data_IF_563690266339
#
_entry.id   IF_563690266339
#
_cell.length_a   1.000
_cell.length_b   1.000
_cell.length_c   1.000
_cell.angle_alpha   90.00
_cell.angle_beta   90.00
_cell.angle_gamma   90.00
#
_symmetry.space_group_name_H-M   'P 1'
#
loop_
_entity.id
_entity.type
_entity.pdbx_description
1 polymer ?
#
# COMPACT_ATOMS: atom_id res chain seq x y z
N UNK A 1 -2.78 12.65 34.06
CA UNK A 1 -2.23 11.86 33.87
C UNK A 1 -3.41 10.71 35.06
N UNK A 2 -3.83 9.97 33.77
CA UNK A 2 -5.17 8.74 34.16
C UNK A 2 -4.35 7.52 33.45
N UNK A 3 -3.69 6.73 34.09
CA UNK A 3 -3.52 5.65 33.93
C UNK A 3 -4.78 4.27 33.82
N UNK A 4 -4.63 3.51 32.44
CA UNK A 4 -6.17 2.33 32.63
C UNK A 4 -5.25 1.41 32.06
N UNK A 5 -5.03 0.75 33.18
CA UNK A 5 -3.85 -1.03 32.86
C UNK A 5 -5.51 -1.64 32.40
N UNK A 6 -5.35 -2.66 31.52
CA UNK A 6 -5.99 -3.29 31.08
C UNK A 6 -5.82 -4.64 31.57
N UNK A 7 -6.86 -5.46 32.17
CA UNK A 7 -6.33 -6.65 32.79
C UNK A 7 -6.54 -7.86 31.99
N UNK A 8 -5.79 -8.53 31.95
CA UNK A 8 -6.21 -9.37 30.85
C UNK A 8 -6.30 -10.88 32.23
N UNK A 9 -7.25 -12.28 32.16
CA UNK A 9 -8.12 -13.02 32.62
C UNK A 9 -7.70 -14.04 31.81
N UNK A 10 -6.62 -14.93 32.58
CA UNK A 10 -5.95 -16.39 32.31
C UNK A 10 -7.26 -16.70 32.63
N UNK A 11 -7.59 -18.15 31.30
CA UNK A 11 -8.47 -19.08 31.49
C UNK A 11 -7.49 -20.29 31.99
N UNK A 12 -8.25 -20.77 33.08
CA UNK A 12 -7.45 -22.41 33.49
C UNK A 12 -7.43 -23.16 32.55
N UNK A 13 -6.42 -24.72 32.45
CA UNK A 13 -6.16 -25.48 31.61
C UNK A 13 -6.73 -26.59 32.85
N UNK A 14 -7.30 -27.45 32.85
CA UNK A 14 -7.50 -28.50 33.06
C UNK A 14 -6.46 -30.03 32.74
N UNK A 15 -5.85 -30.07 34.22
CA UNK A 15 -5.01 -31.69 33.82
C UNK A 15 -5.71 -32.61 34.10
N UNK A 16 -5.27 -33.46 33.10
CA UNK A 16 -5.96 -34.90 33.17
C UNK A 16 -4.64 -35.67 33.07
N UNK A 17 -4.65 -37.00 33.60
CA UNK A 17 -3.33 -38.23 33.58
C UNK A 17 -3.35 -38.86 32.62
N UNK A 18 -2.30 -39.69 32.10
CA UNK A 18 -1.53 -41.00 31.85
C UNK A 18 -2.24 -42.13 31.87
N UNK A 19 -2.29 -42.27 30.29
CA UNK A 19 -2.20 -43.98 30.04
C UNK A 19 -1.22 -43.72 29.15
N UNK A 20 -0.19 -44.99 29.21
CA UNK A 20 0.71 -45.60 28.35
C UNK A 20 0.64 -46.26 27.71
N UNK A 21 0.51 -46.18 26.41
CA UNK A 21 0.08 -47.25 25.32
C UNK A 21 1.54 -47.19 24.08
N UNK A 22 2.41 -47.54 24.56
CA UNK A 22 3.44 -48.08 23.37
C UNK A 22 2.74 -48.53 21.86
N UNK A 23 2.32 -47.50 21.22
CA UNK A 23 2.47 -47.86 19.36
C UNK A 23 3.84 -47.53 19.00
N UNK A 24 4.64 -48.77 18.82
CA UNK A 24 5.80 -48.04 17.15
C UNK A 24 5.09 -47.76 16.05
N UNK A 25 5.38 -46.59 16.31
CA UNK A 25 5.57 -45.63 14.80
C UNK A 25 6.49 -45.60 14.30
N UNK A 26 6.39 -46.35 13.05
CA UNK A 26 7.60 -46.09 12.20
C UNK A 26 8.00 -45.30 11.54
N UNK A 27 9.14 -44.55 11.56
CA UNK A 27 9.87 -43.59 11.37
C UNK A 27 10.16 -44.22 9.53
N UNK A 28 8.51 -43.40 8.52
CA UNK A 28 9.04 -43.40 7.30
C UNK A 28 9.80 -41.96 7.38
N UNK A 29 10.81 -42.01 6.96
CA UNK A 29 11.59 -40.84 6.56
C UNK A 29 10.86 -40.25 5.27
N UNK A 30 9.81 -39.20 4.89
CA UNK A 30 10.05 -38.61 3.84
C UNK A 30 10.87 -37.87 3.69
N UNK A 31 11.69 -38.21 2.85
CA UNK A 31 12.59 -37.16 2.29
C UNK A 31 11.60 -36.29 1.54
N UNK A 32 11.48 -35.58 2.02
CA UNK A 32 11.10 -33.75 1.32
C UNK A 32 12.17 -33.96 -0.08
N UNK A 33 11.37 -34.18 -0.95
CA UNK A 33 12.55 -33.81 -2.07
C UNK A 33 12.22 -32.18 -1.93
N UNK A 34 13.36 -31.90 -1.58
CA UNK A 34 14.08 -30.02 -2.34
C UNK A 34 13.73 -30.52 -3.77
N UNK A 35 12.81 -30.13 -4.44
CA UNK A 35 12.94 -29.66 -5.73
C UNK A 35 14.17 -28.47 -6.01
N UNK A 36 15.12 -28.73 -5.79
CA UNK A 36 16.79 -28.07 -6.54
C UNK A 36 15.86 -27.75 -7.92
N UNK A 37 15.64 -26.21 -7.42
CA UNK A 37 15.13 -25.25 -8.65
C UNK A 37 16.46 -25.79 -9.50
N UNK A 38 16.02 -25.91 -10.81
CA UNK A 38 16.28 -26.57 -12.13
C UNK A 38 17.43 -25.49 -12.55
N UNK A 39 18.76 -25.47 -12.25
CA UNK A 39 19.81 -24.15 -12.99
C UNK A 39 19.40 -23.86 -14.13
N UNK A 40 18.82 -24.58 -15.27
CA UNK A 40 18.58 -24.47 -16.17
C UNK A 40 17.77 -22.77 -16.93
N UNK A 41 17.34 -22.52 -16.36
CA UNK A 41 16.23 -21.32 -16.64
C UNK A 41 16.35 -20.06 -15.69
N UNK A 42 16.41 -18.80 -15.87
CA UNK A 42 16.43 -17.63 -15.01
C UNK A 42 14.36 -17.56 -13.98
N UNK A 43 14.58 -17.31 -13.22
CA UNK A 43 13.13 -16.96 -12.38
C UNK A 43 12.76 -15.65 -13.53
N UNK A 44 11.58 -16.09 -13.27
CA UNK A 44 10.12 -14.78 -14.07
C UNK A 44 9.27 -14.32 -13.29
N UNK A 45 9.43 -13.25 -12.37
CA UNK A 45 8.78 -12.38 -11.71
C UNK A 45 8.14 -11.33 -12.98
N UNK A 46 6.55 -11.29 -12.75
CA UNK A 46 5.75 -10.51 -13.41
C UNK A 46 5.81 -9.41 -11.98
N UNK A 47 5.88 -8.18 -12.83
CA UNK A 47 5.69 -6.62 -12.12
C UNK A 47 4.20 -6.71 -12.86
N UNK A 48 3.22 -5.86 -12.17
CA UNK A 48 2.45 -5.46 -13.07
C UNK A 48 1.83 -4.19 -11.83
N UNK A 49 2.02 -2.45 -12.21
CA UNK A 49 1.49 -1.70 -11.76
C UNK A 49 0.30 -1.30 -12.14
N UNK A 50 -0.34 -0.16 -11.09
CA UNK A 50 -1.46 0.21 -11.37
C UNK A 50 -1.65 1.76 -11.80
N UNK A 51 -0.02 2.46 -11.39
CA UNK A 51 0.36 3.62 -11.64
C UNK A 51 1.25 3.29 -12.78
N UNK A 52 2.17 4.45 -12.79
CA UNK A 52 3.43 4.64 -13.80
C UNK A 52 4.33 3.73 -12.29
N UNK A 53 5.10 3.09 -13.33
CA UNK A 53 6.13 2.33 -12.23
C UNK A 53 7.15 2.51 -12.21
N UNK A 54 8.22 3.24 -13.38
CA UNK A 54 9.53 3.36 -13.41
C UNK A 54 10.37 3.69 -11.98
N UNK A 55 10.03 4.21 -11.16
CA UNK A 55 10.72 4.36 -10.04
C UNK A 55 10.24 2.81 -8.79
N UNK A 56 9.23 2.27 -9.29
CA UNK A 56 9.01 1.00 -8.50
C UNK A 56 9.52 0.19 -8.92
N UNK A 57 10.01 0.12 -10.24
CA UNK A 57 10.87 -1.18 -10.92
C UNK A 57 12.32 -0.83 -10.69
N UNK A 58 12.55 0.43 -10.47
CA UNK A 58 13.84 0.54 -10.30
C UNK A 58 14.32 -0.04 -8.80
N UNK A 59 13.25 0.33 -8.38
CA UNK A 59 13.51 -0.36 -6.48
C UNK A 59 13.34 -1.58 -6.16
N UNK A 60 12.90 -2.60 -6.94
CA UNK A 60 12.85 -3.51 -7.43
C UNK A 60 14.04 -4.24 -7.86
N UNK A 61 14.52 -3.39 -8.62
CA UNK A 61 15.64 -4.13 -9.17
C UNK A 61 16.77 -3.71 -7.99
N UNK A 62 16.79 -2.60 -7.72
CA UNK A 62 18.16 -2.46 -6.56
C UNK A 62 17.83 -3.91 -5.21
N UNK A 63 16.17 -3.84 -4.80
CA UNK A 63 16.00 -5.15 -4.03
C UNK A 63 16.37 -6.14 -4.02
N UNK A 64 16.46 -6.94 -5.64
CA UNK A 64 16.36 -8.16 -6.19
C UNK A 64 18.36 -8.10 -6.14
N UNK A 65 18.70 -7.13 -6.51
CA UNK A 65 19.92 -7.21 -6.50
C UNK A 65 21.09 -7.33 -5.61
N UNK A 66 20.47 -6.58 -4.17
CA UNK A 66 21.13 -6.38 -3.17
C UNK A 66 20.59 -8.32 -2.47
N UNK A 67 19.89 -9.09 -2.98
CA UNK A 67 19.55 -10.71 -2.66
C UNK A 67 20.68 -11.61 -3.52
N UNK A 68 21.10 -11.16 -4.37
CA UNK A 68 22.52 -11.60 -5.10
C UNK A 68 21.78 -11.87 -6.59
N UNK A 69 20.30 -11.76 -6.82
CA UNK A 69 19.80 -11.46 -8.25
C UNK A 69 20.13 -10.72 -9.46
N UNK A 70 20.30 -11.02 -10.42
CA UNK A 70 21.29 -10.29 -11.64
C UNK A 70 20.08 -10.30 -12.79
N UNK A 71 19.16 -9.43 -13.04
CA UNK A 71 17.97 -9.31 -14.37
C UNK A 71 18.96 -9.39 -15.39
N UNK A 72 18.44 -10.60 -16.55
CA UNK A 72 18.93 -10.75 -17.37
C UNK A 72 19.60 -12.05 -17.48
N UNK A 73 20.15 -12.87 -16.08
CA UNK A 73 21.02 -13.51 -16.36
C UNK A 73 19.93 -15.16 -15.32
N UNK A 74 19.87 -14.41 -13.91
CA UNK A 74 19.31 -15.13 -13.59
C UNK A 74 17.63 -15.08 -12.77
N UNK A 75 17.15 -13.64 -13.15
CA UNK A 75 16.17 -13.13 -13.22
C UNK A 75 15.59 -12.58 -14.05
N UNK A 76 14.38 -12.35 -14.46
CA UNK A 76 13.59 -11.82 -15.70
C UNK A 76 12.35 -11.14 -15.15
N UNK A 77 12.68 -10.02 -15.48
CA UNK A 77 11.49 -8.80 -14.67
C UNK A 77 10.87 -8.63 -15.93
N UNK A 78 9.15 -8.82 -15.85
CA UNK A 78 8.71 -8.75 -17.12
C UNK A 78 7.36 -7.54 -16.48
N UNK A 79 7.81 -6.45 -16.75
CA UNK A 79 7.04 -4.61 -16.18
C UNK A 79 5.84 -4.76 -17.00
N UNK A 80 4.58 -4.50 -16.54
CA UNK A 80 3.88 -4.07 -17.35
C UNK A 80 3.30 -2.49 -16.35
N UNK A 81 2.87 -1.88 -17.24
CA UNK A 81 1.93 -0.30 -16.02
C UNK A 81 0.48 -0.15 -16.84
N UNK A 82 -0.20 -0.10 -16.17
CA UNK A 82 -1.75 0.48 -16.26
C UNK A 82 -1.35 1.98 -16.44
N UNK A 83 0.00 3.13 -16.20
CA UNK A 83 -0.26 4.17 -16.16
C UNK A 83 -1.18 5.03 -15.79
N UNK A 84 -1.89 4.72 -14.68
CA UNK A 84 -3.44 5.04 -13.71
C UNK A 84 -4.66 4.90 -14.79
N UNK A 85 -4.65 4.13 -15.52
CA UNK A 85 -5.83 3.75 -15.75
C UNK A 85 -5.92 2.07 -16.14
N UNK A 86 -7.27 1.85 -15.05
CA UNK A 86 -7.30 0.65 -14.19
C UNK A 86 -7.98 -0.48 -15.67
N UNK A 87 -8.49 0.00 -16.18
CA UNK A 87 -9.52 -0.68 -17.44
C UNK A 87 -8.50 -1.23 -18.16
N UNK A 88 -7.28 -0.94 -18.70
CA UNK A 88 -5.72 -1.78 -18.72
C UNK A 88 -5.69 -3.07 -17.99
N UNK A 89 -5.55 -2.89 -16.51
CA UNK A 89 -5.18 -3.96 -15.91
C UNK A 89 -5.96 -5.70 -15.94
N UNK A 90 -6.79 -5.80 -16.42
CA UNK A 90 -7.47 -7.02 -16.87
C UNK A 90 -6.04 -7.77 -18.36
N UNK A 91 -5.71 -6.81 -18.97
CA UNK A 91 -5.19 -7.26 -20.53
C UNK A 91 -3.80 -7.27 -19.68
N UNK A 92 -3.44 -5.99 -19.11
CA UNK A 92 -2.40 -6.17 -18.87
C UNK A 92 -1.42 -7.62 -18.03
N UNK A 93 -2.36 -7.76 -17.37
CA UNK A 93 -2.34 -8.85 -16.16
C UNK A 93 -1.74 -10.08 -17.12
N UNK A 94 -3.45 -10.69 -17.82
CA UNK A 94 -2.92 -11.51 -18.95
C UNK A 94 -1.91 -11.73 -19.49
N UNK A 95 -1.41 -10.89 -19.80
CA UNK A 95 -0.35 -10.89 -20.99
C UNK A 95 1.01 -11.52 -20.02
N UNK A 96 0.89 -10.58 -18.32
CA UNK A 96 1.76 -11.20 -17.38
C UNK A 96 1.85 -12.89 -17.08
N UNK A 97 0.21 -13.20 -17.19
CA UNK A 97 0.13 -14.52 -17.13
C UNK A 97 0.38 -15.83 -17.88
N UNK A 98 0.45 -15.39 -19.27
CA UNK A 98 0.55 -15.90 -20.45
C UNK A 98 2.23 -16.14 -20.61
N UNK A 99 3.17 -15.53 -19.88
CA UNK A 99 4.39 -15.53 -19.88
C UNK A 99 4.86 -16.76 -19.01
N UNK A 100 4.20 -17.18 -18.08
CA UNK A 100 4.20 -18.11 -17.02
C UNK A 100 5.38 -17.91 -15.74
N UNK A 101 5.10 -16.84 -15.27
CA UNK A 101 5.61 -15.80 -14.15
C UNK A 101 5.93 -17.48 -13.26
N UNK A 102 7.31 -17.38 -12.48
CA UNK A 102 6.96 -18.12 -10.86
C UNK A 102 6.50 -17.06 -10.09
N UNK A 103 6.26 -15.98 -10.61
CA UNK A 103 5.71 -15.04 -9.06
C UNK A 103 5.11 -13.76 -9.80
N UNK A 104 4.33 -13.64 -9.59
CA UNK A 104 3.52 -12.29 -9.35
C UNK A 104 3.14 -10.74 -8.40
N UNK A 105 4.62 -9.87 -8.84
CA UNK A 105 3.92 -8.78 -7.84
C UNK A 105 3.00 -7.87 -8.43
N UNK A 106 1.85 -7.64 -7.90
CA UNK A 106 0.75 -6.88 -8.24
C UNK A 106 0.70 -5.57 -7.16
N UNK A 107 1.03 -4.37 -7.77
CA UNK A 107 0.98 -2.79 -6.99
C UNK A 107 -0.33 -2.64 -6.61
N UNK A 108 -0.77 -1.69 -5.68
CA UNK A 108 -1.80 -1.37 -5.24
C UNK A 108 -3.37 -2.14 -5.51
N UNK A 109 -4.03 -2.11 -4.80
CA UNK A 109 -5.46 -2.99 -5.14
C UNK A 109 -5.84 -3.43 -6.23
N UNK A 110 -6.09 -2.53 -7.55
CA UNK A 110 -6.45 -2.49 -8.29
C UNK A 110 -5.94 -3.90 -9.26
N UNK A 111 -4.50 -3.62 -9.03
CA UNK A 111 -3.76 -4.83 -10.09
C UNK A 111 -3.72 -6.39 -9.27
N UNK A 112 -3.97 -6.20 -8.01
CA UNK A 112 -4.35 -7.05 -7.06
C UNK A 112 -5.28 -8.24 -7.50
N UNK A 113 -6.18 -7.05 -7.63
CA UNK A 113 -7.89 -8.04 -7.53
C UNK A 113 -7.66 -8.25 -9.20
N UNK A 114 -6.79 -7.33 -10.04
CA UNK A 114 -6.89 -8.50 -11.80
C UNK A 114 -6.23 -9.85 -11.55
N UNK A 115 -4.98 -9.41 -11.18
CA UNK A 115 -4.50 -10.73 -10.84
C UNK A 115 -4.82 -11.53 -10.17
N UNK A 116 -5.59 -11.54 -9.41
CA UNK A 116 -6.51 -12.55 -8.19
C UNK A 116 -7.65 -13.19 -9.42
N UNK A 117 -8.18 -12.48 -10.30
CA UNK A 117 -9.41 -13.25 -11.28
C UNK A 117 -8.56 -13.92 -12.31
N UNK A 118 -7.26 -13.38 -12.37
CA UNK A 118 -6.85 -14.51 -13.45
C UNK A 118 -5.79 -15.40 -13.79
N UNK A 119 -5.35 -15.58 -12.55
CA UNK A 119 -4.73 -16.98 -11.39
C UNK A 119 -5.30 -17.47 -10.20
N UNK A 120 -5.56 -18.42 -9.80
CA UNK A 120 -5.43 -18.95 -8.67
C UNK A 120 -4.31 -20.13 -7.98
N UNK A 121 -3.18 -20.22 -9.20
CA UNK A 121 -2.41 -20.82 -8.97
C UNK A 121 -1.11 -20.61 -9.20
N UNK A 122 -0.29 -19.34 -9.71
CA UNK A 122 0.61 -18.82 -9.45
C UNK A 122 0.95 -18.11 -8.39
N UNK A 123 1.52 -17.49 -7.53
CA UNK A 123 1.93 -16.86 -6.68
C UNK A 123 2.21 -15.33 -6.51
N UNK A 124 0.86 -15.07 -5.68
CA UNK A 124 0.42 -13.03 -6.06
C UNK A 124 1.16 -12.41 -4.89
N UNK A 125 2.25 -11.77 -5.21
CA UNK A 125 2.54 -10.64 -4.37
C UNK A 125 1.86 -10.08 -4.03
N UNK A 126 0.92 -9.51 -3.06
CA UNK A 126 0.59 -7.73 -3.16
C UNK A 126 1.42 -6.80 -2.32
N UNK A 127 1.70 -5.71 -2.98
CA UNK A 127 2.48 -4.44 -2.89
C UNK A 127 2.03 -3.08 -3.26
N UNK A 128 1.50 -2.58 -2.32
CA UNK A 128 0.64 -2.93 -1.20
C UNK A 128 -0.74 -3.06 -0.74
N UNK A 129 -1.58 -3.69 -0.34
CA UNK A 129 -2.81 -3.62 -0.38
C UNK A 129 -3.39 -2.35 0.74
N UNK A 130 -4.55 -1.86 0.69
CA UNK A 130 -5.48 -1.27 1.61
C UNK A 130 -6.33 -2.57 2.47
N UNK A 131 -7.00 -2.81 2.20
CA UNK A 131 -7.50 -3.91 2.64
C UNK A 131 -7.62 -5.51 2.09
N UNK A 132 -6.92 -5.84 2.35
CA UNK A 132 -6.52 -7.33 1.96
C UNK A 132 -7.57 -8.45 2.00
N UNK A 133 -7.88 -8.10 3.48
CA UNK A 133 -9.52 -9.16 3.98
C UNK A 133 -10.46 -8.65 3.80
N UNK A 134 -10.68 -7.56 3.29
CA UNK A 134 -12.44 -7.11 3.09
C UNK A 134 -12.47 -7.16 1.44
N UNK A 135 -11.48 -7.17 0.93
CA UNK A 135 -11.47 -7.29 -0.44
C UNK A 135 -10.98 -8.48 -0.92
N UNK A 136 -10.93 -9.85 0.32
CA UNK A 136 -11.31 -10.81 -0.44
C UNK A 136 -9.75 -11.34 -0.96
N UNK A 137 -8.55 -10.84 -1.01
CA UNK A 137 -7.43 -11.42 -1.39
C UNK A 137 -6.42 -12.23 -0.14
N UNK A 138 -7.10 -11.69 0.83
CA UNK A 138 -5.96 -13.19 1.87
C UNK A 138 -7.39 -13.31 3.14
N UNK A 139 -7.50 -14.51 3.55
CA UNK A 139 -7.95 -14.98 4.87
C UNK A 139 -8.09 -14.10 6.37
N UNK A 140 -6.55 -13.57 6.33
CA UNK A 140 -6.30 -13.31 7.46
C UNK A 140 -4.95 -12.95 7.49
N UNK A 141 -4.69 -11.85 8.28
CA UNK A 141 -3.06 -11.46 8.36
C UNK A 141 -2.18 -12.57 8.73
N UNK A 142 -2.26 -13.26 9.20
CA UNK A 142 -1.35 -14.62 9.66
C UNK A 142 -1.46 -15.62 9.11
N UNK A 143 -2.75 -16.02 8.32
CA UNK A 143 -2.71 -16.69 7.51
C UNK A 143 -3.18 -16.71 6.26
N UNK A 144 -2.94 -16.00 5.03
CA UNK A 144 -3.53 -15.96 3.92
C UNK A 144 -4.83 -17.04 3.21
N UNK A 145 -3.45 -18.24 3.13
CA UNK A 145 -5.09 -19.65 2.98
C UNK A 145 -4.61 -19.51 1.26
N UNK A 146 -4.38 -19.36 0.47
CA UNK A 146 -4.26 -19.03 -0.86
C UNK A 146 -3.15 -18.93 -1.75
N UNK A 147 -2.74 -18.79 -3.07
CA UNK A 147 -2.06 -18.05 -3.87
C UNK A 147 -1.52 -16.60 -3.57
N UNK A 148 -2.55 -15.75 -2.73
CA UNK A 148 -1.97 -14.41 -2.51
C UNK A 148 -1.17 -14.00 -1.16
N UNK A 149 -0.34 -13.43 -0.71
CA UNK A 149 0.34 -13.05 0.04
C UNK A 149 1.00 -11.52 0.07
N UNK A 150 1.63 -11.01 1.16
CA UNK A 150 2.54 -9.96 1.11
C UNK A 150 2.08 -8.71 1.69
N UNK A 151 2.29 -7.53 1.46
CA UNK A 151 2.27 -6.37 2.25
C UNK A 151 0.99 -5.16 2.52
N UNK A 152 0.76 -5.28 3.60
CA UNK A 152 -0.59 -4.27 3.49
C UNK A 152 0.22 -2.88 3.85
N UNK A 153 -0.76 -1.26 3.60
CA UNK A 153 -0.11 -0.34 3.75
C UNK A 153 -0.65 0.30 4.36
N UNK A 154 -1.35 -0.19 5.81
CA UNK A 154 -2.53 0.64 6.88
C UNK A 154 -3.00 2.15 6.50
N UNK A 155 -3.41 2.60 5.16
CA UNK A 155 -3.94 3.90 4.65
C UNK A 155 -5.24 4.22 5.24
N UNK A 156 -5.61 3.48 5.20
CA UNK A 156 -7.45 3.06 6.02
C UNK A 156 -7.04 3.69 7.50
N UNK A 157 -6.37 2.96 8.05
CA UNK A 157 -6.29 3.19 10.27
C UNK A 157 -5.60 4.13 10.13
N UNK A 158 -4.76 5.02 9.10
CA UNK A 158 -3.97 6.21 9.41
C UNK A 158 -5.15 7.11 8.93
N UNK A 159 -6.33 7.16 8.15
CA UNK A 159 -7.49 8.57 7.86
C UNK A 159 -7.20 9.25 9.39
N UNK A 160 -7.79 9.03 10.58
CA UNK A 160 -8.65 9.76 11.37
C UNK A 160 -7.09 10.78 12.36
N UNK A 161 -5.68 10.47 12.35
CA UNK A 161 -4.77 10.92 12.53
C UNK A 161 -4.50 11.88 11.56
N UNK A 162 -4.30 11.58 10.36
CA UNK A 162 -4.27 12.53 9.28
C UNK A 162 -5.23 13.55 9.35
N UNK A 163 -6.76 13.33 9.59
CA UNK A 163 -7.46 14.75 9.61
C UNK A 163 -7.18 15.49 11.18
N UNK A 164 -6.21 15.05 12.12
CA UNK A 164 -5.82 15.59 13.40
C UNK A 164 -4.85 16.64 12.86
N UNK A 165 -3.87 16.18 12.21
CA UNK A 165 -2.67 16.60 11.55
C UNK A 165 -3.05 17.78 10.30
N UNK A 166 -4.58 17.70 9.80
CA UNK A 166 -5.02 19.02 8.85
C UNK A 166 -5.28 19.59 9.91
N UNK A 167 -6.21 19.58 11.38
CA UNK A 167 -6.74 20.37 12.16
C UNK A 167 -5.43 21.57 12.93
N UNK A 168 -4.16 20.76 12.89
CA UNK A 168 -3.04 21.17 13.46
C UNK A 168 -2.39 23.04 12.51
N UNK A 169 -2.70 22.39 11.41
CA UNK A 169 -2.34 23.00 10.21
C UNK A 169 -3.20 23.92 9.81
N UNK A 170 -4.31 24.02 9.69
CA UNK A 170 -5.47 24.62 9.31
C UNK A 170 -7.02 24.36 10.31
N UNK A 171 -6.62 25.49 11.47
CA UNK A 171 -7.24 25.17 12.84
C UNK A 171 -8.93 25.46 12.63
N UNK A 172 -8.85 26.50 11.32
CA UNK A 172 -10.08 27.40 10.95
C UNK A 172 -11.12 26.31 10.13
N UNK A 173 -10.47 25.03 9.17
CA UNK A 173 -11.04 24.47 8.22
C UNK A 173 -12.23 24.04 8.57
N UNK A 174 -13.50 24.23 7.82
CA UNK A 174 -14.83 23.29 7.80
C UNK A 174 -14.98 22.57 6.34
N UNK A 175 -14.31 22.71 5.81
CA UNK A 175 -14.74 21.67 4.48
C UNK A 175 -13.16 21.50 3.87
N UNK A 176 -13.26 19.63 3.75
CA UNK A 176 -12.50 19.04 3.25
C UNK A 176 -12.69 18.24 1.99
N UNK A 177 -12.17 18.77 0.81
CA UNK A 177 -12.29 17.67 -0.62
C UNK A 177 -11.55 16.64 -0.38
N UNK A 178 -12.08 15.49 -0.86
CA UNK A 178 -11.34 13.97 -0.49
C UNK A 178 -11.14 13.70 -2.16
N UNK A 179 -9.87 13.61 -2.20
CA UNK A 179 -9.87 12.96 -3.86
C UNK A 179 -9.88 11.78 -3.55
N UNK A 180 -10.44 11.21 -4.57
CA UNK A 180 -10.66 9.86 -4.75
C UNK A 180 -10.31 9.34 -6.26
N UNK A 181 -10.23 8.07 -6.85
CA UNK A 181 -10.49 7.01 -8.06
C UNK A 181 -11.24 6.27 -8.00
N UNK A 182 -11.22 5.49 -9.46
CA UNK A 182 -12.44 4.23 -9.37
C UNK A 182 -11.02 2.85 -8.30
N UNK A 183 -10.75 3.15 -7.86
CA UNK A 183 -10.19 2.09 -6.74
C UNK A 183 -10.72 1.86 -5.64
N UNK A 184 -11.49 0.18 -5.81
CA UNK A 184 -11.99 -0.14 -4.98
C UNK A 184 -12.30 0.18 -3.50
N UNK A 185 -11.38 0.33 -3.13
CA UNK A 185 -11.18 0.72 -1.39
C UNK A 185 -11.22 2.59 -1.04
N UNK A 186 -12.04 3.16 -1.86
CA UNK A 186 -12.12 4.40 -1.96
C UNK A 186 -12.96 4.72 -1.81
N UNK A 187 -14.41 4.32 -1.78
CA UNK A 187 -15.54 4.50 -1.17
C UNK A 187 -15.33 4.20 0.47
N UNK A 188 -14.81 2.86 0.80
CA UNK A 188 -15.07 2.79 1.77
C UNK A 188 -14.17 3.61 3.24
N UNK A 189 -12.81 3.67 2.72
CA UNK A 189 -11.76 4.78 2.78
C UNK A 189 -12.97 6.26 2.98
N UNK A 190 -13.33 6.65 1.64
CA UNK A 190 -14.52 8.01 2.00
C UNK A 190 -15.40 8.09 3.08
N UNK A 191 -15.33 6.75 3.31
CA UNK A 191 -16.47 6.82 4.53
C UNK A 191 -15.68 6.94 5.74
N UNK A 192 -14.69 6.49 6.10
CA UNK A 192 -13.38 6.46 7.25
C UNK A 192 -13.34 8.06 6.90
N UNK A 193 -13.01 8.95 6.28
CA UNK A 193 -12.66 10.10 6.25
C UNK A 193 -13.63 10.63 6.44
N UNK A 194 -14.85 10.75 6.19
CA UNK A 194 -16.40 11.57 6.69
C UNK A 194 -16.58 11.54 8.22
N UNK A 195 -16.63 10.35 8.34
CA UNK A 195 -16.59 10.18 10.21
C UNK A 195 -15.65 10.89 10.42
N UNK A 196 -14.47 10.28 10.49
CA UNK A 196 -13.54 11.23 10.91
C UNK A 196 -13.54 12.74 11.14
N UNK A 197 -13.89 13.11 9.86
CA UNK A 197 -13.93 14.69 9.64
C UNK A 197 -15.25 15.28 10.31
N UNK A 198 -16.03 14.52 10.82
CA UNK A 198 -17.55 14.88 11.33
C UNK A 198 -17.48 14.96 12.85
N UNK A 199 -16.73 13.58 13.26
CA UNK A 199 -16.10 13.96 14.47
C UNK A 199 -15.25 15.04 15.32
N UNK A 200 -14.31 16.11 14.13
CA UNK A 200 -14.03 16.75 14.46
C UNK A 200 -15.11 18.01 13.92
N UNK A 201 -16.30 18.12 13.49
CA UNK A 201 -16.69 19.03 12.86
C UNK A 201 -16.53 19.63 11.62
N UNK A 202 -15.61 19.38 11.12
CA UNK A 202 -15.38 19.46 9.35
C UNK A 202 -15.68 18.45 8.26
N UNK A 203 -16.42 19.68 7.77
CA UNK A 203 -17.86 18.29 6.47
C UNK A 203 -16.51 17.66 5.37
N UNK A 204 -16.56 16.54 5.02
CA UNK A 204 -15.72 15.92 3.93
C UNK A 204 -16.85 15.93 2.63
N UNK A 205 -16.58 16.19 1.44
CA UNK A 205 -17.62 15.87 0.19
C UNK A 205 -16.35 15.15 -1.00
N UNK A 206 -16.62 13.90 -1.07
CA UNK A 206 -15.80 12.98 -2.05
C UNK A 206 -16.15 13.84 -3.73
N UNK A 207 -14.93 13.76 -4.27
CA UNK A 207 -14.66 13.90 -5.63
C UNK A 207 -13.80 12.82 -5.96
N UNK A 208 -14.03 12.59 -7.20
CA UNK A 208 -13.60 11.19 -8.29
C UNK A 208 -13.30 11.69 -9.20
N UNK A 209 -11.86 11.39 -9.28
CA UNK A 209 -10.98 11.48 -10.83
C UNK A 209 -10.40 10.29 -11.20
N UNK A 210 -11.15 9.32 -12.05
CA UNK A 210 -11.01 8.14 -12.66
C UNK A 210 -9.64 8.09 -12.89
N UNK A 211 -9.04 8.71 -13.85
CA UNK A 211 -7.89 9.13 -14.60
C UNK A 211 -6.97 9.86 -14.20
N UNK A 212 -5.46 10.31 -14.35
CA UNK A 212 -5.01 10.83 -14.55
C UNK A 212 -5.16 12.77 -15.19
N UNK A 213 -6.19 12.09 -16.13
CA UNK A 213 -6.92 13.17 -17.18
C UNK A 213 -7.74 14.30 -16.36
N UNK A 214 -8.46 13.53 -14.88
CA UNK A 214 -9.31 13.88 -14.95
C UNK A 214 -8.93 14.91 -13.78
N UNK A 215 -8.03 15.16 -13.38
CA UNK A 215 -7.69 15.77 -12.25
C UNK A 215 -8.09 17.38 -12.01
N UNK A 216 -7.47 18.02 -13.65
CA UNK A 216 -7.97 19.93 -13.56
C UNK A 216 -9.49 19.66 -13.03
N UNK A 217 -10.41 18.97 -14.29
CA UNK A 217 -11.38 19.10 -13.58
C UNK A 217 -11.79 18.89 -12.13
N UNK A 218 -11.62 18.23 -11.77
CA UNK A 218 -11.70 17.98 -10.40
C UNK A 218 -11.51 18.34 -9.34
N UNK A 219 -10.14 19.31 -9.68
CA UNK A 219 -9.84 20.44 -8.44
C UNK A 219 -10.76 21.71 -9.13
N UNK A 220 -10.89 22.00 -9.93
CA UNK A 220 -11.83 23.02 -10.71
C UNK A 220 -13.57 22.70 -9.76
N UNK A 221 -13.52 21.58 -9.67
CA UNK A 221 -15.31 21.51 -9.08
C UNK A 221 -14.48 21.78 -7.88
N UNK A 222 -13.97 20.81 -6.93
CA UNK A 222 -13.75 20.97 -5.51
C UNK A 222 -13.47 22.44 -5.60
N UNK A 223 -12.78 23.80 -6.04
CA UNK A 223 -12.49 24.81 -6.25
C UNK A 223 -13.81 25.81 -5.79
N UNK A 224 -14.63 25.18 -7.39
CA UNK A 224 -16.52 25.30 -6.92
C UNK A 224 -17.31 25.34 -5.96
N UNK A 225 -16.96 24.44 -5.31
CA UNK A 225 -17.49 23.59 -4.22
C UNK A 225 -16.86 24.29 -2.29
N UNK A 226 -16.07 25.16 -2.89
CA UNK A 226 -15.46 26.19 -1.73
C UNK A 226 -15.11 24.79 -0.68
N UNK A 227 -14.22 24.18 -1.08
CA UNK A 227 -13.33 22.97 -0.57
C UNK A 227 -11.84 23.89 0.06
N UNK A 228 -11.82 24.06 1.29
CA UNK A 228 -10.41 24.74 1.99
C UNK A 228 -9.20 23.97 1.98
N UNK A 229 -8.88 22.37 2.03
CA UNK A 229 -7.88 21.50 1.85
C UNK A 229 -8.49 20.34 1.23
N UNK A 230 -7.56 19.57 0.75
CA UNK A 230 -7.87 18.93 -0.41
C UNK A 230 -6.95 17.21 0.06
N UNK A 231 -7.76 16.41 0.72
CA UNK A 231 -7.27 14.72 1.31
C UNK A 231 -7.05 14.03 0.42
N UNK A 232 -5.90 13.49 -0.10
CA UNK A 232 -5.57 12.28 -1.07
C UNK A 232 -5.48 11.11 -0.71
N UNK A 233 -6.64 10.34 -1.00
CA UNK A 233 -6.28 9.03 -0.90
C UNK A 233 -5.49 8.28 -1.75
N UNK A 234 -4.89 7.40 -0.77
CA UNK A 234 -3.81 6.62 -1.39
C UNK A 234 -3.86 5.84 -3.01
N UNK A 235 -3.36 6.50 -3.80
CA UNK A 235 -3.33 5.68 -5.51
C UNK A 235 -2.19 5.44 -5.92
N UNK A 236 -1.90 5.12 -6.58
CA UNK A 236 -0.46 4.94 -7.44
C UNK A 236 -0.15 6.60 -8.28
N UNK A 237 1.04 6.69 -7.90
CA UNK A 237 1.53 8.28 -8.16
C UNK A 237 0.60 8.79 -9.28
N UNK A 238 0.25 9.93 -8.98
CA UNK A 238 0.06 10.90 -10.39
C UNK A 238 0.78 12.31 -10.24
N UNK A 239 1.72 12.09 -10.94
CA UNK A 239 2.64 12.82 -10.83
C UNK A 239 1.92 14.66 -10.95
N UNK A 240 1.50 14.99 -12.16
CA UNK A 240 1.09 16.16 -12.08
C UNK A 240 0.15 16.73 -10.56
N UNK A 241 -0.43 15.71 -10.17
CA UNK A 241 -1.27 16.24 -9.08
C UNK A 241 -0.90 17.52 -8.29
N UNK A 242 0.50 17.66 -7.45
CA UNK A 242 0.91 18.61 -6.85
C UNK A 242 0.91 20.01 -7.60
N UNK A 243 1.11 19.90 -8.69
CA UNK A 243 1.41 21.34 -9.77
C UNK A 243 -0.18 21.31 -9.91
N UNK A 244 -1.08 20.37 -10.26
CA UNK A 244 -2.75 21.00 -10.54
C UNK A 244 -2.90 21.54 -9.27
N UNK A 245 -2.84 20.94 -8.12
CA UNK A 245 -3.21 21.56 -6.65
C UNK A 245 -3.02 23.04 -6.17
N UNK A 246 -1.31 23.23 -6.69
CA UNK A 246 -0.92 24.76 -6.85
C UNK A 246 -1.18 25.46 -8.00
N UNK A 247 -1.85 25.13 -9.06
CA UNK A 247 -2.56 25.74 -9.80
C UNK A 247 -3.83 26.42 -9.07
N UNK A 248 -4.54 25.62 -8.44
CA UNK A 248 -5.82 26.33 -7.92
C UNK A 248 -5.88 26.47 -6.79
N UNK A 249 -4.40 26.82 -6.14
CA UNK A 249 -3.90 27.71 -4.90
C UNK A 249 -4.70 26.45 -3.62
N UNK A 250 -4.66 25.31 -4.07
CA UNK A 250 -5.43 24.55 -2.78
C UNK A 250 -4.38 23.52 -2.37
N UNK A 251 -4.37 23.75 -0.80
CA UNK A 251 -3.27 23.16 0.21
C UNK A 251 -3.67 21.52 0.18
N UNK A 252 -2.85 20.88 -0.19
CA UNK A 252 -3.55 19.28 -0.32
C UNK A 252 -2.30 18.37 0.87
N UNK A 253 -3.05 17.29 1.15
CA UNK A 253 -2.56 16.33 2.43
C UNK A 253 -2.69 15.19 1.87
N UNK A 254 -1.25 14.62 1.22
CA UNK A 254 -1.59 13.19 0.57
C UNK A 254 -1.38 11.77 1.47
N UNK A 255 -1.73 10.67 1.53
CA UNK A 255 -1.52 9.81 2.34
C UNK A 255 -0.35 8.79 1.73
N UNK A 256 0.61 9.57 0.51
CA UNK A 256 1.52 8.27 0.53
C UNK A 256 3.11 9.82 0.39
N UNK A 257 3.92 9.35 1.18
CA UNK A 257 5.10 10.01 1.81
C UNK A 257 6.11 10.54 0.54
N UNK A 258 5.70 10.27 -0.45
CA UNK A 258 6.55 10.71 -1.84
C UNK A 258 5.73 12.00 -2.33
N UNK A 259 5.05 12.27 -2.31
CA UNK A 259 4.37 13.29 -2.71
C UNK A 259 4.58 15.12 -2.45
N UNK A 260 5.21 14.95 -1.29
CA UNK A 260 6.02 16.30 -1.19
C UNK A 260 7.18 16.50 -1.77
N UNK A 261 7.99 15.39 -2.16
CA UNK A 261 9.25 15.35 -3.28
C UNK A 261 8.83 15.83 -4.30
N UNK A 262 7.53 15.79 -4.56
CA UNK A 262 6.85 16.77 -5.79
C UNK A 262 6.52 17.86 -5.82
N UNK A 263 6.63 18.54 -4.86
CA UNK A 263 6.24 20.04 -4.68
C UNK A 263 4.58 19.40 -3.89
N UNK A 264 4.01 18.43 -3.45
CA UNK A 264 2.95 18.47 -2.81
C UNK A 264 3.25 19.09 -1.54
N UNK A 265 2.44 19.30 -0.62
CA UNK A 265 2.51 20.33 0.17
C UNK A 265 2.83 19.67 1.77
N UNK A 266 2.32 18.17 1.98
CA UNK A 266 2.54 17.40 3.22
C UNK A 266 1.81 16.13 3.08
N UNK A 267 2.46 15.23 3.72
CA UNK A 267 2.07 13.64 3.64
C UNK A 267 2.80 13.00 4.87
N UNK A 268 1.48 12.01 5.11
CA UNK A 268 1.79 11.12 6.31
C UNK A 268 1.17 9.55 5.72
N UNK A 269 1.62 8.83 6.08
CA UNK A 269 2.03 7.98 5.79
C UNK A 269 3.26 6.62 6.10
N UNK A 270 3.41 5.05 5.58
CA UNK A 270 4.61 4.27 5.43
C UNK A 270 5.53 4.75 4.87
N UNK A 271 7.00 4.12 4.79
CA UNK A 271 7.71 4.45 4.44
C UNK A 271 7.59 3.72 2.90
N UNK A 272 7.75 4.32 1.75
CA UNK A 272 6.96 3.65 0.71
C UNK A 272 8.05 2.61 0.04
N UNK A 273 8.97 2.97 -0.08
CA UNK A 273 10.72 2.47 -0.53
C UNK A 273 10.63 1.41 0.25
N UNK A 274 10.22 0.95 1.85
CA UNK A 274 10.45 0.06 3.08
C UNK A 274 9.88 -0.61 2.20
N UNK A 275 8.13 -0.49 1.39
CA UNK A 275 6.92 -1.74 1.30
C UNK A 275 7.64 -2.42 0.22
N UNK A 276 8.09 -1.62 -0.55
CA UNK A 276 8.80 -2.47 -1.82
C UNK A 276 9.95 -3.34 -2.12
N UNK A 277 10.64 -2.93 -0.82
CA UNK A 277 11.70 -3.96 -0.44
C UNK A 277 11.06 -5.14 0.66
N UNK A 278 10.56 -4.99 1.30
CA UNK A 278 9.82 -5.89 1.87
C UNK A 278 9.21 -7.02 0.88
N UNK A 279 8.26 -6.46 0.00
CA UNK A 279 7.35 -7.31 -1.09
C UNK A 279 8.45 -8.12 -2.01
N UNK A 280 10.10 -7.72 -2.12
CA UNK A 280 11.26 -8.53 -2.61
C UNK A 280 11.79 -9.66 -1.90
N UNK A 281 11.31 -9.31 -0.49
CA UNK A 281 11.90 -10.40 0.43
C UNK A 281 10.35 -11.44 0.47
N UNK A 282 9.64 -11.79 -0.07
CA UNK A 282 8.83 -12.41 0.14
C UNK A 282 8.52 -13.01 -1.50
N UNK A 283 8.98 -12.27 -2.28
CA UNK A 283 9.26 -13.19 -3.78
C UNK A 283 10.81 -13.92 -3.35
N UNK A 284 11.70 -13.67 -3.09
CA UNK A 284 12.48 -14.54 -2.86
C UNK A 284 12.78 -15.70 -1.54
N UNK A 285 11.49 -15.43 -1.01
CA UNK A 285 11.21 -16.75 -0.07
C UNK A 285 10.84 -17.33 -0.96
N UNK A 286 9.16 -16.97 -1.81
CA UNK A 286 8.86 -18.23 -2.48
C UNK A 286 9.36 -18.76 -3.20
N UNK A 287 10.55 -17.79 -4.53
CA UNK A 287 11.68 -18.74 -4.66
C UNK A 287 12.15 -19.64 -4.72
N UNK A 288 12.71 -19.63 -3.43
CA UNK A 288 12.99 -20.36 -2.34
C UNK A 288 12.45 -21.44 -2.06
N UNK A 289 10.82 -21.46 -2.19
CA UNK A 289 10.26 -22.74 -1.74
C UNK A 289 8.75 -22.40 -0.70
N UNK A 290 8.96 -21.65 -0.32
CA UNK A 290 8.13 -21.33 0.58
C UNK A 290 7.07 -21.26 0.00
N UNK A 291 5.76 -21.28 0.65
CA UNK A 291 4.14 -21.51 -0.32
C UNK A 291 3.51 -20.34 0.42
N UNK A 292 2.93 -19.16 -0.58
CA UNK A 292 2.29 -17.89 -0.32
C UNK A 292 1.08 -18.40 0.94
N UNK A 293 0.45 -19.33 0.78
CA UNK A 293 -0.56 -19.68 1.69
C UNK A 293 -0.32 -19.85 3.58
N UNK A 294 1.37 -19.62 3.45
CA UNK A 294 1.55 -19.72 5.12
C UNK A 294 2.48 -18.14 5.25
N UNK A 295 2.72 -17.76 4.50
CA UNK A 295 3.36 -16.65 4.84
C UNK A 295 2.31 -15.38 4.96
N UNK A 296 2.49 -14.91 6.27
CA UNK A 296 1.68 -14.06 6.76
C UNK A 296 1.57 -12.52 6.03
N UNK A 297 0.25 -12.02 5.92
CA UNK A 297 0.54 -10.64 5.43
C UNK A 297 1.50 -9.83 6.51
N UNK A 298 2.38 -9.16 6.24
CA UNK A 298 3.37 -7.46 6.61
C UNK A 298 2.66 -6.96 6.66
N UNK A 299 2.88 -6.10 7.73
CA UNK A 299 2.71 -4.59 7.44
C UNK A 299 3.93 -3.73 8.05
N UNK A 300 3.55 -2.06 7.89
CA UNK A 300 4.72 -1.42 7.80
C UNK A 300 5.15 -1.07 9.42
N UNK A 301 6.53 -1.16 9.53
CA UNK A 301 6.91 -0.57 10.84
C UNK A 301 7.19 1.17 10.93
N UNK A 302 7.34 1.34 9.38
CA UNK A 302 7.88 2.62 9.85
C UNK A 302 7.00 3.91 8.96
N UNK A 303 6.74 4.52 9.53
CA UNK A 303 5.93 6.28 9.36
C UNK A 303 6.46 7.20 9.00
N UNK A 304 6.01 8.14 8.09
CA UNK A 304 6.60 9.27 8.18
C UNK A 304 5.89 10.73 7.83
N UNK A 305 5.63 12.17 8.65
CA UNK A 305 5.38 12.50 8.20
C UNK A 305 6.63 13.85 7.55
N UNK A 306 6.24 13.90 6.27
CA UNK A 306 6.73 15.01 5.55
C UNK A 306 5.98 16.03 5.16
N UNK A 307 6.68 17.47 5.42
CA UNK A 307 6.48 18.78 5.21
C UNK A 307 7.28 19.37 4.37
N UNK A 308 6.24 19.68 3.28
CA UNK A 308 7.18 20.77 2.15
C UNK A 308 7.06 22.44 2.34
N UNK A 309 8.07 23.19 3.21
CA UNK A 309 7.85 24.29 3.23
C UNK A 309 7.96 25.25 1.66
N UNK A 310 8.46 25.05 0.30
CA UNK A 310 9.10 25.75 -0.49
C UNK A 310 7.24 25.47 -1.37
N UNK A 311 6.46 24.72 -0.72
CA UNK A 311 5.13 24.13 -1.38
C UNK A 311 4.15 25.74 -0.33
N UNK A 312 4.53 25.09 0.81
CA UNK A 312 3.65 26.04 1.86
C UNK A 312 3.64 27.46 1.32
N UNK A 313 4.99 27.98 1.12
CA UNK A 313 5.16 29.46 1.15
C UNK A 313 4.66 29.51 -0.17
N UNK A 314 4.40 28.98 -1.44
CA UNK A 314 4.00 29.04 -2.60
C UNK A 314 2.13 29.01 -2.07
N UNK A 315 2.04 28.73 -1.14
CA UNK A 315 0.54 28.82 -1.03
C UNK A 315 0.43 30.14 0.47
N UNK A 316 1.05 30.39 0.50
CA UNK A 316 0.73 31.48 1.14
C UNK A 316 0.69 30.89 3.03
N UNK A 317 1.38 30.02 3.27
CA UNK A 317 0.97 29.17 4.54
C UNK A 317 1.92 29.29 5.40
N UNK A 318 1.42 30.10 6.34
CA UNK A 318 2.61 29.52 8.18
C UNK A 318 2.03 28.38 8.33
N UNK A 319 2.95 27.43 8.50
CA UNK A 319 3.46 26.31 9.01
C UNK A 319 4.01 26.46 10.80
N UNK A 320 3.01 26.14 11.68
CA UNK A 320 3.23 26.18 12.67
C UNK A 320 4.05 25.13 13.42
N UNK A 321 5.05 25.71 13.99
CA UNK A 321 6.10 25.15 14.68
C UNK A 321 6.16 23.85 15.86
N UNK A 322 5.06 23.92 16.50
CA UNK A 322 4.45 22.11 16.60
C UNK A 322 4.46 21.49 16.11
N UNK A 323 4.04 21.58 14.45
CA UNK A 323 3.81 20.94 13.51
C UNK A 323 5.08 20.44 12.70
N UNK A 324 5.93 21.24 12.72
CA UNK A 324 7.15 20.90 12.37
C UNK A 324 8.00 20.30 13.06
N UNK A 325 7.67 19.97 14.71
CA UNK A 325 8.12 19.20 15.63
C UNK A 325 7.79 17.77 15.49
N UNK A 326 6.83 17.59 15.28
CA UNK A 326 6.19 16.51 14.53
C UNK A 326 6.63 16.06 12.94
N UNK A 327 7.32 16.29 12.36
CA UNK A 327 7.61 16.01 11.06
C UNK A 327 8.76 15.56 11.21
N UNK A 328 8.92 13.91 10.31
CA UNK A 328 10.30 13.35 10.13
C UNK A 328 11.15 13.87 9.59
N UNK A 329 10.31 14.60 7.99
CA UNK A 329 11.11 15.19 7.16
C UNK A 329 10.51 16.35 6.61
N UNK A 330 11.42 17.67 6.65
CA UNK A 330 10.99 18.60 6.23
C UNK A 330 12.01 18.89 5.12
N UNK A 331 10.96 19.35 4.27
CA UNK A 331 12.21 19.96 2.43
C UNK A 331 12.13 21.47 2.34
N UNK A 332 13.17 22.00 2.82
CA UNK A 332 13.36 23.23 2.62
C UNK A 332 13.37 23.83 1.18
#
# INVERSE_FOLDING_TARGET
MLIWKCRWQEGAVPRSSTRRTFLTMSFSAAIAAATNADPSRPWRVGLVTSGKGDRVLGWFREAFKAKGYQEGKDLIIEFREANGSYSLLPNLVAEVVALEPDVIIAEATPAIAAAQRATSTIPIIMSPSTDPVGSGFVKSFAKPGGNITGIANMFADLTAKMLDVIRLLFPKVRKIGVLASNNPTHVAAFETAARAADSIGVSAQRFVAPNPEDLDKTFASMQAADCEVVYVLADPIRPALPSIALKYGMPTVYQITSYPDRGGLMAYGPEIKALFVLAADYVDRILKGANPADLPVEQPTKFELVINLQTAKALHLAVPERVLLLADRVIG
#
